data_IF_058304236322
#
_entry.id   IF_058304236322
#
_cell.length_a   1.000
_cell.length_b   1.000
_cell.length_c   1.000
_cell.angle_alpha   90.00
_cell.angle_beta   90.00
_cell.angle_gamma   90.00
#
_symmetry.space_group_name_H-M   'P 1'
#
loop_
_entity.id
_entity.type
_entity.pdbx_description
1 polymer ?
2 polymer ?
3 polymer ?
4 non-polymer ?
5 water ?
#
loop_
_entity_poly.entity_id
_entity_poly.type
_entity_poly.pdbx_seq_one_letter_code
_entity_poly.pdbx_strand_id
2 'polydeoxyribonucleotide' '(DT)(DA)(DG)(5CM)(DG)(DC)(DC)(DC)(DC)(DC)(DT)(DG)(DC)(DT)(DG)(DG)(DC)' ?
3 'polydeoxyribonucleotide' '(DG)(DC)(DC)(DA)(DG)(DC)(DA)(DG)(DG)(DG)(DG)(DG)(5CM)(DG)(DC)(DT)(DA)' ?
#
# COMPACT_ATOMS: atom_id res chain seq x y z
N UNK A 5 -24.37 -21.37 36.51
CA UNK A 5 -23.38 -22.03 35.67
C UNK A 5 -23.74 -23.49 35.41
N UNK A 6 -24.88 -23.73 34.75
CA UNK A 6 -25.29 -25.12 34.48
C UNK A 6 -24.27 -25.87 33.62
N UNK A 7 -23.97 -25.32 32.45
CA UNK A 7 -23.06 -25.97 31.50
C UNK A 7 -21.66 -25.38 31.71
N UNK A 8 -20.92 -25.98 32.63
CA UNK A 8 -19.57 -25.51 32.90
C UNK A 8 -18.62 -25.92 31.78
N UNK A 9 -17.75 -25.00 31.39
CA UNK A 9 -16.74 -25.30 30.40
C UNK A 9 -15.67 -26.22 31.01
N UNK A 10 -15.34 -27.35 30.37
CA UNK A 10 -14.37 -28.27 30.99
C UNK A 10 -12.92 -27.81 30.86
N UNK A 11 -12.72 -26.58 30.38
CA UNK A 11 -11.37 -26.08 30.12
C UNK A 11 -11.03 -24.79 30.85
N UNK A 12 -12.01 -24.07 31.39
CA UNK A 12 -11.72 -22.83 32.10
C UNK A 12 -12.83 -22.57 33.12
N UNK A 13 -12.69 -21.45 33.82
CA UNK A 13 -13.61 -21.10 34.91
C UNK A 13 -14.96 -20.60 34.42
N UNK A 14 -15.13 -20.40 33.11
CA UNK A 14 -16.37 -19.84 32.60
C UNK A 14 -17.45 -20.90 32.47
N UNK A 15 -18.70 -20.45 32.47
CA UNK A 15 -19.84 -21.34 32.35
C UNK A 15 -21.00 -20.55 31.75
N UNK A 16 -21.96 -21.29 31.18
CA UNK A 16 -23.05 -20.68 30.43
C UNK A 16 -24.37 -21.32 30.80
N UNK A 17 -25.45 -20.59 30.52
CA UNK A 17 -26.78 -21.04 30.92
C UNK A 17 -27.38 -22.00 29.89
N UNK A 18 -27.02 -21.84 28.62
CA UNK A 18 -27.46 -22.77 27.57
C UNK A 18 -26.25 -23.48 26.98
N UNK A 19 -26.48 -24.73 26.56
CA UNK A 19 -25.42 -25.50 25.91
C UNK A 19 -25.01 -24.91 24.57
N UNK A 20 -25.90 -24.15 23.93
CA UNK A 20 -25.57 -23.60 22.62
C UNK A 20 -24.44 -22.59 22.69
N UNK A 21 -24.55 -21.62 23.59
CA UNK A 21 -23.50 -20.62 23.75
C UNK A 21 -22.27 -21.17 24.47
N UNK A 22 -22.36 -22.36 25.07
CA UNK A 22 -21.15 -23.06 25.51
C UNK A 22 -20.40 -23.59 24.29
N UNK A 23 -21.12 -24.23 23.36
CA UNK A 23 -20.50 -24.69 22.13
C UNK A 23 -19.85 -23.53 21.40
N UNK A 24 -20.53 -22.39 21.31
CA UNK A 24 -19.95 -21.23 20.65
C UNK A 24 -18.76 -20.69 21.44
N UNK A 25 -18.86 -20.69 22.77
CA UNK A 25 -17.72 -20.25 23.58
C UNK A 25 -16.55 -21.20 23.40
N UNK A 26 -16.77 -22.51 23.56
CA UNK A 26 -15.71 -23.48 23.31
C UNK A 26 -15.15 -23.35 21.91
N UNK A 27 -15.92 -22.79 20.98
CA UNK A 27 -15.39 -22.52 19.65
C UNK A 27 -14.54 -21.26 19.63
N UNK A 28 -15.11 -20.13 20.09
CA UNK A 28 -14.36 -18.87 20.04
C UNK A 28 -13.04 -18.97 20.78
N UNK A 29 -13.01 -19.67 21.92
CA UNK A 29 -11.88 -19.61 22.82
C UNK A 29 -11.05 -20.89 22.90
N UNK A 30 -11.65 -22.07 22.70
CA UNK A 30 -10.97 -23.33 22.96
C UNK A 30 -10.75 -24.16 21.69
N UNK A 31 -11.81 -24.47 20.94
CA UNK A 31 -11.68 -25.32 19.77
C UNK A 31 -11.53 -24.54 18.48
N UNK A 32 -11.89 -23.26 18.47
CA UNK A 32 -11.65 -22.39 17.31
C UNK A 32 -12.26 -22.95 16.04
N UNK A 33 -13.33 -23.74 16.17
CA UNK A 33 -14.03 -24.27 15.01
C UNK A 33 -14.86 -23.15 14.37
N UNK A 34 -14.56 -22.84 13.11
CA UNK A 34 -15.23 -21.78 12.37
C UNK A 34 -15.88 -22.40 11.13
N UNK A 35 -17.10 -22.93 11.26
CA UNK A 35 -17.72 -23.63 10.12
C UNK A 35 -18.25 -22.72 9.03
N UNK A 36 -18.44 -21.43 9.31
CA UNK A 36 -19.03 -20.50 8.35
C UNK A 36 -17.90 -19.74 7.67
N UNK A 37 -17.70 -20.03 6.38
CA UNK A 37 -16.51 -19.59 5.66
C UNK A 37 -16.92 -18.72 4.48
N UNK A 38 -16.14 -17.67 4.24
CA UNK A 38 -16.39 -16.79 3.11
C UNK A 38 -15.95 -17.46 1.81
N UNK A 39 -16.77 -17.31 0.78
CA UNK A 39 -16.48 -17.87 -0.53
C UNK A 39 -15.64 -16.93 -1.40
N UNK A 40 -15.24 -15.77 -0.87
CA UNK A 40 -14.43 -14.82 -1.61
C UNK A 40 -13.07 -14.56 -0.97
N UNK A 41 -12.83 -15.04 0.24
CA UNK A 41 -11.52 -14.94 0.88
C UNK A 41 -11.44 -16.01 1.96
N UNK A 42 -10.32 -16.01 2.67
CA UNK A 42 -10.07 -17.02 3.70
C UNK A 42 -10.74 -16.71 5.02
N UNK A 43 -11.64 -15.74 5.05
CA UNK A 43 -12.30 -15.37 6.29
C UNK A 43 -13.35 -16.41 6.68
N UNK A 44 -13.35 -16.77 7.96
CA UNK A 44 -14.33 -17.70 8.52
C UNK A 44 -14.69 -17.23 9.92
N UNK A 45 -15.90 -17.56 10.36
CA UNK A 45 -16.37 -17.15 11.66
C UNK A 45 -17.05 -18.31 12.38
N UNK A 46 -16.99 -18.26 13.71
CA UNK A 46 -17.82 -19.12 14.53
C UNK A 46 -19.30 -18.77 14.31
N UNK A 47 -19.59 -17.55 13.87
CA UNK A 47 -20.96 -17.08 13.69
C UNK A 47 -21.21 -16.74 12.23
N UNK A 48 -22.44 -17.02 11.78
CA UNK A 48 -22.84 -16.69 10.42
C UNK A 48 -22.99 -15.19 10.26
N UNK A 49 -23.39 -14.49 11.34
CA UNK A 49 -23.61 -13.06 11.26
C UNK A 49 -22.30 -12.32 10.99
N UNK A 50 -21.25 -12.67 11.72
CA UNK A 50 -19.92 -12.13 11.43
C UNK A 50 -19.54 -12.37 9.97
N UNK A 51 -19.88 -13.55 9.44
CA UNK A 51 -19.59 -13.83 8.04
C UNK A 51 -20.33 -12.86 7.13
N UNK A 52 -21.63 -12.67 7.37
CA UNK A 52 -22.42 -11.79 6.51
C UNK A 52 -21.94 -10.35 6.60
N UNK A 53 -21.65 -9.87 7.82
CA UNK A 53 -21.06 -8.56 7.96
C UNK A 53 -19.78 -8.45 7.12
N UNK A 54 -18.95 -9.49 7.17
CA UNK A 54 -17.74 -9.51 6.35
C UNK A 54 -18.07 -9.43 4.86
N UNK A 55 -19.08 -10.17 4.41
CA UNK A 55 -19.41 -10.20 3.00
C UNK A 55 -19.67 -8.80 2.47
N UNK A 56 -20.31 -7.95 3.28
CA UNK A 56 -20.67 -6.61 2.84
C UNK A 56 -19.46 -5.71 2.62
N UNK A 57 -18.29 -6.10 3.12
CA UNK A 57 -17.06 -5.38 2.77
C UNK A 57 -16.63 -5.68 1.35
N UNK A 58 -16.94 -6.88 0.84
CA UNK A 58 -16.62 -7.22 -0.54
C UNK A 58 -17.55 -6.50 -1.51
N UNK A 59 -18.84 -6.45 -1.20
CA UNK A 59 -19.83 -5.95 -2.13
C UNK A 59 -20.01 -4.44 -2.06
N UNK A 60 -19.59 -3.80 -0.98
CA UNK A 60 -19.89 -2.41 -0.77
C UNK A 60 -21.32 -2.15 -0.33
N UNK A 61 -22.08 -3.21 -0.04
CA UNK A 61 -23.43 -3.04 0.45
C UNK A 61 -23.42 -2.33 1.79
N UNK A 62 -24.01 -1.13 1.81
CA UNK A 62 -24.18 -0.34 3.04
C UNK A 62 -25.66 -0.31 3.37
N UNK A 63 -26.20 -1.33 4.04
CA UNK A 63 -27.66 -1.42 4.22
C UNK A 63 -28.20 -0.48 5.28
N UNK A 64 -27.35 0.09 6.13
CA UNK A 64 -27.78 0.86 7.29
C UNK A 64 -27.50 2.33 6.99
N UNK A 65 -28.51 3.00 6.47
CA UNK A 65 -28.40 4.37 5.97
C UNK A 65 -28.60 5.36 7.11
N UNK A 66 -27.70 6.33 7.21
CA UNK A 66 -27.92 7.44 8.13
C UNK A 66 -29.03 8.34 7.59
N UNK A 67 -29.90 8.77 8.49
CA UNK A 67 -31.06 9.57 8.10
C UNK A 67 -30.79 11.07 8.13
N UNK A 68 -29.59 11.49 8.54
CA UNK A 68 -29.25 12.90 8.61
C UNK A 68 -28.25 13.33 7.55
N UNK A 69 -27.62 12.40 6.84
CA UNK A 69 -26.69 12.73 5.77
C UNK A 69 -26.65 11.55 4.81
N UNK A 70 -25.70 11.58 3.89
CA UNK A 70 -25.56 10.52 2.89
C UNK A 70 -24.79 9.32 3.41
N UNK A 71 -24.36 9.32 4.66
CA UNK A 71 -23.58 8.21 5.17
C UNK A 71 -24.44 6.96 5.37
N UNK A 72 -23.81 5.80 5.18
CA UNK A 72 -24.46 4.51 5.36
C UNK A 72 -23.38 3.49 5.69
N UNK A 73 -23.68 2.58 6.61
CA UNK A 73 -22.70 1.64 7.13
C UNK A 73 -23.03 0.21 6.74
N UNK A 74 -22.01 -0.65 6.84
CA UNK A 74 -22.15 -2.07 6.61
C UNK A 74 -22.51 -2.84 7.87
N UNK A 75 -22.49 -2.18 9.02
CA UNK A 75 -22.78 -2.81 10.30
C UNK A 75 -23.60 -1.83 11.13
N UNK A 76 -24.64 -2.36 11.80
CA UNK A 76 -25.54 -1.49 12.55
C UNK A 76 -24.76 -0.67 13.57
N UNK A 77 -23.80 -1.28 14.26
CA UNK A 77 -23.11 -0.60 15.34
C UNK A 77 -22.23 0.54 14.83
N UNK A 78 -21.74 0.43 13.59
CA UNK A 78 -20.97 1.52 13.00
C UNK A 78 -21.87 2.72 12.72
N UNK A 79 -23.12 2.48 12.32
CA UNK A 79 -24.06 3.58 12.18
C UNK A 79 -24.28 4.27 13.52
N UNK A 80 -24.60 3.48 14.55
CA UNK A 80 -24.75 4.03 15.90
C UNK A 80 -23.57 4.91 16.27
N UNK A 81 -22.35 4.46 15.96
CA UNK A 81 -21.17 5.25 16.27
C UNK A 81 -21.12 6.52 15.43
N UNK A 82 -21.49 6.43 14.15
CA UNK A 82 -21.49 7.61 13.29
C UNK A 82 -22.50 8.65 13.75
N UNK A 83 -23.64 8.22 14.28
CA UNK A 83 -24.65 9.18 14.75
C UNK A 83 -24.08 10.14 15.79
N UNK A 84 -23.01 9.75 16.48
CA UNK A 84 -22.39 10.64 17.46
C UNK A 84 -21.84 11.90 16.81
N UNK A 85 -21.63 11.89 15.48
CA UNK A 85 -21.15 13.09 14.80
C UNK A 85 -22.24 14.13 14.68
N UNK A 86 -23.49 13.70 14.56
CA UNK A 86 -24.62 14.63 14.51
C UNK A 86 -25.11 14.99 15.90
N UNK A 87 -24.99 14.07 16.86
CA UNK A 87 -25.47 14.31 18.22
C UNK A 87 -24.44 14.99 19.11
N UNK A 88 -23.15 14.76 18.86
CA UNK A 88 -22.12 15.27 19.72
C UNK A 88 -21.93 14.49 21.01
N UNK A 89 -22.60 13.35 21.15
CA UNK A 89 -22.41 12.51 22.33
C UNK A 89 -20.94 12.16 22.49
N UNK A 90 -20.52 12.00 23.75
CA UNK A 90 -19.17 11.56 24.10
C UNK A 90 -19.30 10.54 25.22
N UNK A 91 -19.53 9.26 24.88
CA UNK A 91 -19.89 8.28 25.92
C UNK A 91 -18.74 7.89 26.84
N UNK A 92 -17.49 8.14 26.46
CA UNK A 92 -16.34 7.60 27.17
C UNK A 92 -15.64 8.71 27.94
N UNK A 93 -15.34 8.44 29.21
CA UNK A 93 -14.72 9.41 30.10
C UNK A 93 -13.41 8.85 30.62
N UNK A 94 -12.35 9.63 30.52
CA UNK A 94 -11.07 9.27 31.10
C UNK A 94 -11.18 9.30 32.63
N UNK A 95 -10.87 8.18 33.28
CA UNK A 95 -10.99 8.09 34.73
C UNK A 95 -9.90 8.87 35.47
N UNK A 96 -9.06 9.64 34.79
CA UNK A 96 -7.94 10.34 35.39
C UNK A 96 -8.13 11.85 35.32
N UNK A 97 -8.41 12.38 34.12
CA UNK A 97 -8.66 13.80 33.95
C UNK A 97 -10.11 14.11 33.62
N UNK A 98 -10.93 13.10 33.31
CA UNK A 98 -12.37 13.22 33.10
C UNK A 98 -12.72 13.90 31.78
N UNK A 99 -11.76 14.06 30.86
CA UNK A 99 -12.10 14.47 29.52
C UNK A 99 -12.99 13.41 28.86
N UNK A 100 -13.76 13.83 27.86
CA UNK A 100 -14.75 12.97 27.23
C UNK A 100 -14.47 12.83 25.74
N UNK A 101 -14.87 11.68 25.18
CA UNK A 101 -14.53 11.31 23.81
C UNK A 101 -15.71 10.57 23.19
N UNK A 102 -15.75 10.58 21.86
CA UNK A 102 -16.84 9.96 21.13
C UNK A 102 -16.64 8.47 20.88
N UNK A 103 -15.44 7.94 21.12
CA UNK A 103 -15.17 6.53 20.90
C UNK A 103 -14.23 5.99 21.98
N UNK A 104 -14.34 4.69 22.24
CA UNK A 104 -13.54 4.07 23.29
C UNK A 104 -12.05 4.09 22.93
N UNK A 105 -11.73 3.86 21.66
CA UNK A 105 -10.34 3.89 21.25
C UNK A 105 -9.72 5.27 21.41
N UNK A 106 -10.50 6.32 21.13
CA UNK A 106 -10.03 7.67 21.36
C UNK A 106 -9.65 7.89 22.82
N UNK A 107 -10.48 7.40 23.74
CA UNK A 107 -10.16 7.51 25.16
C UNK A 107 -8.88 6.76 25.49
N UNK A 108 -8.80 5.49 25.09
CA UNK A 108 -7.56 4.73 25.31
C UNK A 108 -6.36 5.48 24.78
N UNK A 109 -6.49 6.08 23.58
CA UNK A 109 -5.40 6.87 23.04
C UNK A 109 -5.11 8.07 23.94
N UNK A 110 -6.15 8.73 24.44
CA UNK A 110 -5.95 9.84 25.35
C UNK A 110 -5.24 9.40 26.63
N UNK A 111 -5.67 8.27 27.20
CA UNK A 111 -5.02 7.77 28.41
C UNK A 111 -3.56 7.45 28.12
N UNK A 112 -3.28 6.93 26.94
CA UNK A 112 -1.91 6.59 26.58
C UNK A 112 -1.07 7.84 26.37
N UNK A 113 -1.66 8.90 25.81
CA UNK A 113 -0.90 10.09 25.46
C UNK A 113 -0.81 11.12 26.59
N UNK A 114 -1.70 11.04 27.58
CA UNK A 114 -1.79 12.08 28.60
C UNK A 114 -1.52 11.59 30.02
N UNK A 115 -1.70 10.29 30.31
CA UNK A 115 -1.67 9.81 31.68
C UNK A 115 -0.84 8.55 31.86
N UNK A 116 -0.03 8.17 30.87
CA UNK A 116 0.83 7.00 30.96
C UNK A 116 2.27 7.47 30.95
N UNK A 117 3.05 6.94 31.89
CA UNK A 117 4.45 7.35 32.03
C UNK A 117 5.31 6.68 30.96
N UNK A 118 6.30 7.43 30.47
CA UNK A 118 7.35 6.87 29.63
C UNK A 118 6.77 6.11 28.44
N UNK A 119 5.90 6.79 27.69
CA UNK A 119 5.28 6.19 26.52
C UNK A 119 6.24 6.34 25.34
N UNK A 120 6.45 5.24 24.62
CA UNK A 120 7.34 5.28 23.46
C UNK A 120 6.80 6.23 22.41
N UNK A 121 7.60 7.23 22.07
CA UNK A 121 7.21 8.23 21.09
C UNK A 121 7.72 7.86 19.71
N UNK A 122 7.11 8.45 18.69
CA UNK A 122 7.54 8.30 17.31
C UNK A 122 8.45 9.46 16.93
N UNK A 123 9.41 9.18 16.06
CA UNK A 123 10.43 10.15 15.67
C UNK A 123 10.42 10.31 14.17
N UNK A 124 10.42 11.55 13.70
CA UNK A 124 10.54 11.80 12.27
C UNK A 124 11.99 11.59 11.86
N UNK A 125 12.26 10.74 10.86
CA UNK A 125 13.66 10.52 10.45
C UNK A 125 14.27 11.70 9.71
N UNK A 126 13.47 12.66 9.25
CA UNK A 126 13.94 13.68 8.31
C UNK A 126 14.14 15.06 8.91
N UNK A 127 13.51 15.36 10.06
CA UNK A 127 13.71 16.67 10.68
C UNK A 127 13.95 16.58 12.18
N UNK A 128 14.13 15.37 12.72
CA UNK A 128 14.49 15.18 14.13
C UNK A 128 13.50 15.91 15.04
N UNK A 129 12.21 15.64 14.84
CA UNK A 129 11.15 16.13 15.70
C UNK A 129 10.39 14.95 16.25
N UNK A 130 10.17 14.95 17.57
CA UNK A 130 9.44 13.88 18.22
C UNK A 130 7.95 14.09 18.01
N UNK A 131 7.25 13.02 17.64
CA UNK A 131 5.81 13.05 17.40
C UNK A 131 5.19 11.93 18.21
N UNK A 132 4.08 12.24 18.89
CA UNK A 132 3.50 11.30 19.84
C UNK A 132 2.70 10.20 19.17
N UNK A 133 2.11 10.47 17.99
CA UNK A 133 1.16 9.58 17.36
C UNK A 133 1.68 9.12 16.00
N UNK A 134 1.52 7.82 15.74
CA UNK A 134 1.92 7.26 14.46
C UNK A 134 1.27 8.02 13.29
N UNK A 135 -0.03 8.29 13.41
CA UNK A 135 -0.73 8.98 12.33
C UNK A 135 -0.26 10.42 12.16
N UNK A 136 0.12 11.08 13.26
CA UNK A 136 0.65 12.44 13.13
C UNK A 136 2.01 12.43 12.47
N UNK A 137 2.77 11.35 12.63
CA UNK A 137 3.99 11.19 11.86
C UNK A 137 3.68 11.11 10.38
N UNK A 138 2.65 10.35 10.01
CA UNK A 138 2.28 10.25 8.60
C UNK A 138 1.91 11.60 8.01
N UNK A 139 1.05 12.36 8.71
CA UNK A 139 0.69 13.69 8.24
C UNK A 139 1.94 14.57 8.14
N UNK A 140 2.74 14.59 9.21
CA UNK A 140 3.98 15.35 9.21
C UNK A 140 4.82 15.02 7.99
N UNK A 141 4.96 13.73 7.67
CA UNK A 141 5.74 13.33 6.51
C UNK A 141 5.13 13.86 5.22
N UNK A 142 3.80 13.78 5.09
CA UNK A 142 3.15 14.18 3.84
C UNK A 142 3.18 15.69 3.65
N UNK A 143 2.90 16.46 4.71
CA UNK A 143 2.80 17.90 4.55
C UNK A 143 4.18 18.54 4.50
N UNK A 144 5.12 18.11 5.36
CA UNK A 144 6.38 18.83 5.49
C UNK A 144 7.38 18.44 4.39
N UNK A 145 7.83 17.19 4.37
CA UNK A 145 9.02 16.89 3.58
C UNK A 145 8.71 16.65 2.11
N UNK A 146 8.15 15.48 1.77
CA UNK A 146 7.76 15.21 0.39
C UNK A 146 6.51 14.35 0.27
N UNK A 147 6.21 13.55 1.29
CA UNK A 147 5.28 12.43 1.14
C UNK A 147 3.90 12.92 0.69
N UNK D 7 24.06 26.59 -0.07
CA UNK D 7 23.30 26.69 -1.32
C UNK D 7 21.91 26.07 -1.16
N UNK D 8 21.02 26.78 -0.47
CA UNK D 8 19.65 26.33 -0.33
C UNK D 8 18.87 26.60 -1.61
N UNK D 9 17.75 25.87 -1.76
CA UNK D 9 16.92 26.01 -2.96
C UNK D 9 15.79 26.98 -2.70
N UNK D 10 15.57 27.97 -3.57
CA UNK D 10 14.50 28.93 -3.31
C UNK D 10 13.11 28.35 -3.44
N UNK D 11 12.93 27.33 -4.29
CA UNK D 11 11.62 26.73 -4.55
C UNK D 11 11.52 25.31 -3.99
N UNK D 12 12.29 25.00 -2.95
CA UNK D 12 12.36 23.64 -2.45
C UNK D 12 12.86 23.65 -1.01
N UNK D 13 13.06 22.45 -0.47
CA UNK D 13 13.56 22.27 0.89
C UNK D 13 14.87 21.49 0.90
N UNK D 14 15.57 21.44 -0.23
CA UNK D 14 16.84 20.75 -0.34
C UNK D 14 17.99 21.75 -0.41
N UNK D 15 19.18 21.27 -0.07
CA UNK D 15 20.41 22.05 -0.15
C UNK D 15 21.43 21.30 -0.97
N UNK D 16 22.44 22.02 -1.45
CA UNK D 16 23.46 21.44 -2.31
C UNK D 16 24.82 22.05 -1.95
N UNK D 17 25.87 21.47 -2.51
CA UNK D 17 27.24 21.93 -2.26
C UNK D 17 27.63 23.02 -3.24
N UNK D 18 27.37 22.82 -4.53
CA UNK D 18 27.78 23.74 -5.58
C UNK D 18 26.56 24.49 -6.11
N UNK D 19 26.84 25.53 -6.89
CA UNK D 19 25.78 26.28 -7.56
C UNK D 19 25.28 25.54 -8.79
N UNK D 20 26.13 24.74 -9.43
CA UNK D 20 25.69 23.98 -10.59
C UNK D 20 24.65 22.94 -10.24
N UNK D 21 24.86 22.20 -9.15
CA UNK D 21 23.85 21.27 -8.68
C UNK D 21 22.55 21.97 -8.34
N UNK D 22 22.65 23.20 -7.82
CA UNK D 22 21.45 23.96 -7.47
C UNK D 22 20.73 24.43 -8.72
N UNK D 23 21.47 24.94 -9.71
CA UNK D 23 20.85 25.35 -10.97
C UNK D 23 20.18 24.17 -11.65
N UNK D 24 20.86 23.02 -11.66
CA UNK D 24 20.30 21.84 -12.32
C UNK D 24 19.04 21.36 -11.61
N UNK D 25 19.08 21.32 -10.27
CA UNK D 25 17.88 20.97 -9.51
C UNK D 25 16.72 21.90 -9.86
N UNK D 26 16.98 23.21 -9.97
CA UNK D 26 15.94 24.15 -10.35
C UNK D 26 15.35 23.80 -11.70
N UNK D 27 16.21 23.57 -12.70
CA UNK D 27 15.73 23.30 -14.05
C UNK D 27 14.96 21.98 -14.14
N UNK D 28 15.15 21.08 -13.18
CA UNK D 28 14.50 19.78 -13.22
C UNK D 28 13.14 19.78 -12.52
N UNK D 29 13.09 20.26 -11.28
CA UNK D 29 11.91 20.12 -10.45
C UNK D 29 11.02 21.36 -10.41
N UNK D 30 11.61 22.55 -10.36
CA UNK D 30 10.85 23.78 -10.14
C UNK D 30 10.53 24.50 -11.45
N UNK D 31 11.57 24.87 -12.19
CA UNK D 31 11.40 25.40 -13.54
C UNK D 31 11.64 24.29 -14.54
N UNK D 32 11.21 24.52 -15.78
CA UNK D 32 11.36 23.55 -16.86
C UNK D 32 12.04 24.25 -18.02
N UNK D 33 13.37 24.30 -17.98
CA UNK D 33 14.19 24.93 -18.99
C UNK D 33 15.07 23.86 -19.62
N UNK D 34 14.68 23.38 -20.79
CA UNK D 34 15.44 22.38 -21.53
C UNK D 34 16.02 23.02 -22.78
N UNK D 35 17.16 23.71 -22.68
CA UNK D 35 17.72 24.37 -23.87
C UNK D 35 18.35 23.41 -24.86
N UNK D 36 18.45 22.13 -24.53
CA UNK D 36 19.09 21.14 -25.39
C UNK D 36 17.98 20.35 -26.07
N UNK D 37 17.52 20.86 -27.20
CA UNK D 37 16.40 20.30 -27.92
C UNK D 37 16.85 19.23 -28.91
N UNK D 38 15.91 18.35 -29.27
CA UNK D 38 16.15 17.33 -30.28
C UNK D 38 15.83 17.91 -31.66
N UNK D 39 16.80 17.87 -32.56
CA UNK D 39 16.62 18.38 -33.91
C UNK D 39 15.89 17.41 -34.82
N UNK D 40 15.56 16.20 -34.34
CA UNK D 40 14.88 15.20 -35.13
C UNK D 40 13.44 14.96 -34.70
N UNK D 41 13.04 15.48 -33.55
CA UNK D 41 11.66 15.38 -33.07
C UNK D 41 11.46 16.46 -32.01
N UNK D 42 10.33 16.38 -31.30
CA UNK D 42 10.03 17.33 -30.23
C UNK D 42 10.40 16.69 -28.89
N UNK D 43 11.70 16.79 -28.56
CA UNK D 43 12.20 16.30 -27.29
C UNK D 43 13.32 17.21 -26.81
N UNK D 44 13.40 17.37 -25.49
CA UNK D 44 14.43 18.19 -24.88
C UNK D 44 14.71 17.65 -23.48
N UNK D 45 15.81 18.12 -22.89
CA UNK D 45 16.19 17.68 -21.56
C UNK D 45 16.99 18.78 -20.87
N UNK D 46 16.91 18.79 -19.54
CA UNK D 46 17.69 19.75 -18.74
C UNK D 46 19.18 19.51 -18.94
N UNK D 47 19.58 18.25 -19.03
CA UNK D 47 20.98 17.89 -19.15
C UNK D 47 21.36 17.59 -20.59
N UNK D 48 22.64 17.81 -20.91
CA UNK D 48 23.15 17.44 -22.22
C UNK D 48 23.35 15.93 -22.30
N UNK D 49 23.81 15.31 -21.21
CA UNK D 49 24.03 13.87 -21.21
C UNK D 49 22.75 13.11 -21.53
N UNK D 50 21.62 13.56 -20.98
CA UNK D 50 20.36 12.89 -21.25
C UNK D 50 19.94 13.06 -22.70
N UNK D 51 20.22 14.23 -23.29
CA UNK D 51 19.90 14.44 -24.69
C UNK D 51 20.72 13.51 -25.59
N UNK D 52 22.00 13.33 -25.27
CA UNK D 52 22.82 12.41 -26.05
C UNK D 52 22.30 10.98 -25.93
N UNK D 53 21.72 10.63 -24.78
CA UNK D 53 21.08 9.33 -24.66
C UNK D 53 19.87 9.22 -25.58
N UNK D 54 19.11 10.30 -25.72
CA UNK D 54 17.92 10.28 -26.57
C UNK D 54 18.30 10.04 -28.03
N UNK D 55 19.39 10.65 -28.49
CA UNK D 55 19.81 10.46 -29.88
C UNK D 55 20.06 9.00 -30.17
N UNK D 56 20.41 8.22 -29.14
CA UNK D 56 20.76 6.82 -29.33
C UNK D 56 19.53 5.94 -29.57
N UNK D 57 18.35 6.39 -29.14
CA UNK D 57 17.12 5.67 -29.49
C UNK D 57 16.62 6.07 -30.87
N UNK D 58 16.96 7.28 -31.32
CA UNK D 58 16.62 7.71 -32.68
C UNK D 58 17.57 7.17 -33.73
N UNK D 59 18.76 6.73 -33.32
CA UNK D 59 19.80 6.31 -34.25
C UNK D 59 20.20 4.85 -34.12
N UNK D 60 20.08 4.26 -32.93
CA UNK D 60 20.50 2.90 -32.71
C UNK D 60 21.90 2.73 -32.19
N UNK D 61 22.59 3.82 -31.87
CA UNK D 61 23.94 3.72 -31.33
C UNK D 61 23.95 2.93 -30.03
N UNK D 62 24.85 1.96 -29.93
CA UNK D 62 25.00 1.12 -28.74
C UNK D 62 26.47 1.10 -28.35
N UNK D 63 26.97 2.17 -27.74
CA UNK D 63 28.40 2.24 -27.42
C UNK D 63 28.84 1.23 -26.37
N UNK D 64 28.14 1.18 -25.25
CA UNK D 64 28.52 0.29 -24.16
C UNK D 64 28.28 -1.16 -24.54
N UNK D 65 29.29 -1.99 -24.36
CA UNK D 65 29.24 -3.40 -24.75
C UNK D 65 29.49 -4.29 -23.55
N UNK D 66 28.77 -5.41 -23.49
CA UNK D 66 28.90 -6.35 -22.39
C UNK D 66 30.14 -7.21 -22.56
N UNK D 67 30.88 -7.38 -21.47
CA UNK D 67 32.12 -8.13 -21.51
C UNK D 67 31.90 -9.64 -21.53
N UNK D 68 30.74 -10.11 -21.10
CA UNK D 68 30.50 -11.55 -20.97
C UNK D 68 29.65 -12.12 -22.09
N UNK D 69 28.61 -11.40 -22.54
CA UNK D 69 27.75 -11.86 -23.62
C UNK D 69 27.73 -10.84 -24.74
N UNK D 70 27.08 -11.22 -25.84
CA UNK D 70 27.04 -10.39 -27.05
C UNK D 70 25.84 -9.46 -26.98
N UNK D 71 25.90 -8.53 -26.03
CA UNK D 71 24.86 -7.54 -25.82
C UNK D 71 25.48 -6.16 -25.70
N UNK D 72 24.92 -5.20 -26.43
CA UNK D 72 25.36 -3.82 -26.37
C UNK D 72 24.23 -2.96 -25.80
N UNK D 73 24.62 -1.92 -25.07
CA UNK D 73 23.68 -1.09 -24.33
C UNK D 73 23.82 0.37 -24.75
N UNK D 74 22.70 1.06 -24.87
CA UNK D 74 22.68 2.49 -25.14
C UNK D 74 22.79 3.33 -23.88
N UNK D 75 23.02 2.70 -22.73
CA UNK D 75 23.07 3.40 -21.45
C UNK D 75 24.06 2.68 -20.56
N UNK D 76 24.96 3.44 -19.92
CA UNK D 76 26.02 2.84 -19.12
C UNK D 76 25.46 1.96 -18.01
N UNK D 77 24.29 2.33 -17.46
CA UNK D 77 23.72 1.60 -16.34
C UNK D 77 22.88 0.41 -16.78
N UNK D 78 22.37 0.42 -18.01
CA UNK D 78 21.72 -0.77 -18.55
C UNK D 78 22.69 -1.93 -18.63
N UNK D 79 23.98 -1.64 -18.80
CA UNK D 79 24.98 -2.70 -18.84
C UNK D 79 25.18 -3.31 -17.45
N UNK D 80 25.18 -2.49 -16.41
CA UNK D 80 25.31 -2.99 -15.05
C UNK D 80 24.11 -3.85 -14.66
N UNK D 81 22.91 -3.42 -15.07
CA UNK D 81 21.71 -4.20 -14.80
C UNK D 81 21.72 -5.51 -15.58
N UNK D 82 22.14 -5.46 -16.85
CA UNK D 82 22.27 -6.69 -17.63
C UNK D 82 23.30 -7.64 -17.02
N UNK D 83 24.27 -7.10 -16.28
CA UNK D 83 25.39 -7.92 -15.81
C UNK D 83 24.95 -8.93 -14.76
N UNK D 84 23.95 -8.58 -13.95
CA UNK D 84 23.51 -9.55 -12.95
C UNK D 84 22.74 -10.73 -13.56
N UNK D 85 22.63 -10.82 -14.89
CA UNK D 85 22.12 -12.02 -15.53
C UNK D 85 23.14 -13.14 -15.52
N UNK D 86 24.43 -12.81 -15.65
CA UNK D 86 25.48 -13.83 -15.58
C UNK D 86 25.82 -14.17 -14.14
N UNK D 87 25.94 -13.14 -13.28
CA UNK D 87 26.33 -13.37 -11.89
C UNK D 87 25.23 -14.02 -11.07
N UNK D 88 23.98 -13.96 -11.53
CA UNK D 88 22.88 -14.48 -10.74
C UNK D 88 22.56 -13.69 -9.50
N UNK D 89 23.17 -12.52 -9.33
CA UNK D 89 22.87 -11.68 -8.18
C UNK D 89 21.40 -11.26 -8.21
N UNK D 90 20.76 -11.32 -7.04
CA UNK D 90 19.38 -10.92 -6.85
C UNK D 90 19.35 -9.85 -5.76
N UNK D 91 19.66 -8.61 -6.10
CA UNK D 91 19.86 -7.58 -5.05
C UNK D 91 18.59 -7.16 -4.35
N UNK D 92 17.41 -7.58 -4.81
CA UNK D 92 16.14 -7.07 -4.32
C UNK D 92 15.37 -8.18 -3.64
N UNK D 93 14.97 -7.94 -2.39
CA UNK D 93 14.32 -8.94 -1.55
C UNK D 93 12.89 -8.49 -1.26
N UNK D 94 11.93 -9.35 -1.59
CA UNK D 94 10.56 -9.14 -1.14
C UNK D 94 10.51 -9.12 0.38
N UNK D 95 10.05 -8.01 0.95
CA UNK D 95 10.04 -7.89 2.41
C UNK D 95 8.97 -8.74 3.08
N UNK D 96 8.20 -9.52 2.32
CA UNK D 96 7.14 -10.34 2.88
C UNK D 96 7.57 -11.80 2.88
N UNK D 97 7.85 -12.36 1.70
CA UNK D 97 8.25 -13.76 1.58
C UNK D 97 9.76 -13.95 1.46
N UNK D 98 10.52 -12.86 1.38
CA UNK D 98 11.98 -12.88 1.32
C UNK D 98 12.51 -13.50 0.03
N UNK D 99 11.66 -13.69 -0.98
CA UNK D 99 12.14 -14.10 -2.29
C UNK D 99 12.99 -12.98 -2.89
N UNK D 100 13.93 -13.37 -3.74
CA UNK D 100 14.89 -12.43 -4.31
C UNK D 100 14.68 -12.30 -5.81
N UNK D 101 15.05 -11.14 -6.35
CA UNK D 101 14.80 -10.82 -7.74
C UNK D 101 15.97 -10.01 -8.29
N UNK D 102 16.19 -10.12 -9.60
CA UNK D 102 17.33 -9.45 -10.21
C UNK D 102 17.09 -7.95 -10.35
N UNK D 103 15.85 -7.53 -10.60
CA UNK D 103 15.54 -6.13 -10.84
C UNK D 103 14.50 -5.62 -9.86
N UNK D 104 14.57 -4.32 -9.58
CA UNK D 104 13.61 -3.69 -8.69
C UNK D 104 12.21 -3.75 -9.26
N UNK D 105 12.06 -3.51 -10.56
CA UNK D 105 10.75 -3.55 -11.18
C UNK D 105 10.13 -4.92 -11.12
N UNK D 106 10.94 -5.97 -11.24
CA UNK D 106 10.43 -7.33 -11.09
C UNK D 106 9.96 -7.57 -9.67
N UNK D 107 10.77 -7.18 -8.68
CA UNK D 107 10.35 -7.31 -7.28
C UNK D 107 9.04 -6.59 -7.05
N UNK D 108 8.89 -5.38 -7.60
CA UNK D 108 7.64 -4.64 -7.43
C UNK D 108 6.50 -5.32 -8.16
N UNK D 109 6.77 -5.97 -9.29
CA UNK D 109 5.73 -6.74 -9.97
C UNK D 109 5.40 -8.01 -9.19
N UNK D 110 6.42 -8.68 -8.64
CA UNK D 110 6.16 -9.81 -7.76
C UNK D 110 5.29 -9.38 -6.58
N UNK D 111 5.68 -8.30 -5.90
CA UNK D 111 4.86 -7.77 -4.81
C UNK D 111 3.45 -7.48 -5.31
N UNK D 112 3.34 -6.97 -6.54
CA UNK D 112 2.03 -6.63 -7.09
C UNK D 112 1.17 -7.87 -7.31
N UNK D 113 1.77 -8.94 -7.83
CA UNK D 113 1.01 -10.12 -8.25
C UNK D 113 0.78 -11.13 -7.14
N UNK D 114 1.74 -11.31 -6.23
CA UNK D 114 1.63 -12.34 -5.21
C UNK D 114 1.28 -11.79 -3.83
N UNK D 115 1.53 -10.50 -3.56
CA UNK D 115 1.34 -9.94 -2.23
C UNK D 115 0.41 -8.73 -2.20
N UNK D 116 0.18 -8.05 -3.31
CA UNK D 116 -0.72 -6.91 -3.36
C UNK D 116 -2.10 -7.39 -3.78
N UNK D 117 -3.07 -7.26 -2.89
CA UNK D 117 -4.45 -7.63 -3.22
C UNK D 117 -5.15 -6.47 -3.91
N UNK D 118 -6.35 -6.75 -4.41
CA UNK D 118 -7.15 -5.75 -5.12
C UNK D 118 -6.46 -5.33 -6.41
N UNK D 119 -5.80 -6.28 -7.07
CA UNK D 119 -5.14 -6.05 -8.35
C UNK D 119 -6.02 -6.66 -9.45
N UNK D 120 -6.54 -5.80 -10.33
CA UNK D 120 -7.44 -6.26 -11.37
C UNK D 120 -6.66 -6.99 -12.46
N UNK D 121 -7.25 -8.08 -12.96
CA UNK D 121 -6.69 -8.82 -14.07
C UNK D 121 -7.28 -8.32 -15.38
N UNK D 122 -6.81 -8.87 -16.49
CA UNK D 122 -7.30 -8.51 -17.81
C UNK D 122 -8.08 -9.66 -18.41
N UNK D 123 -9.18 -9.34 -19.08
CA UNK D 123 -10.01 -10.32 -19.73
C UNK D 123 -9.68 -10.37 -21.22
N UNK D 124 -9.65 -11.58 -21.77
CA UNK D 124 -9.44 -11.72 -23.19
C UNK D 124 -10.71 -11.33 -23.94
N UNK D 125 -10.59 -10.59 -25.06
CA UNK D 125 -11.79 -10.20 -25.81
C UNK D 125 -12.36 -11.29 -26.71
N UNK D 126 -11.75 -12.48 -26.77
CA UNK D 126 -12.20 -13.53 -27.68
C UNK D 126 -12.38 -14.89 -27.03
N UNK D 127 -12.21 -15.00 -25.72
CA UNK D 127 -12.47 -16.25 -25.02
C UNK D 127 -12.60 -15.95 -23.54
N UNK D 128 -12.90 -16.99 -22.76
CA UNK D 128 -13.26 -16.85 -21.36
C UNK D 128 -12.04 -16.79 -20.44
N UNK D 129 -10.87 -16.42 -20.96
CA UNK D 129 -9.63 -16.49 -20.20
C UNK D 129 -9.34 -15.14 -19.54
N UNK D 130 -9.10 -15.17 -18.23
CA UNK D 130 -8.67 -14.01 -17.47
C UNK D 130 -7.17 -14.14 -17.22
N UNK D 131 -6.45 -13.04 -17.44
CA UNK D 131 -4.99 -13.04 -17.40
C UNK D 131 -4.53 -11.90 -16.49
N UNK D 132 -3.58 -12.20 -15.60
CA UNK D 132 -3.16 -11.21 -14.61
C UNK D 132 -2.37 -10.07 -15.25
N UNK D 133 -1.36 -10.41 -16.05
CA UNK D 133 -0.45 -9.40 -16.60
C UNK D 133 -0.90 -8.97 -17.99
N UNK D 134 -0.85 -7.66 -18.24
CA UNK D 134 -1.25 -7.13 -19.54
C UNK D 134 -0.41 -7.73 -20.65
N UNK D 135 0.89 -7.95 -20.39
CA UNK D 135 1.75 -8.58 -21.38
C UNK D 135 1.32 -10.02 -21.64
N UNK D 136 0.90 -10.75 -20.59
CA UNK D 136 0.40 -12.10 -20.81
C UNK D 136 -0.88 -12.10 -21.63
N UNK D 137 -1.65 -11.01 -21.56
CA UNK D 137 -2.80 -10.88 -22.45
C UNK D 137 -2.35 -10.73 -23.90
N UNK D 138 -1.35 -9.88 -24.14
CA UNK D 138 -0.77 -9.80 -25.48
C UNK D 138 -0.39 -11.15 -26.03
N UNK D 139 0.30 -11.95 -25.22
CA UNK D 139 0.74 -13.28 -25.66
C UNK D 139 -0.49 -14.13 -26.01
N UNK D 140 -1.43 -14.25 -25.07
CA UNK D 140 -2.64 -15.01 -25.33
C UNK D 140 -3.30 -14.56 -26.63
N UNK D 141 -3.40 -13.25 -26.84
CA UNK D 141 -4.01 -12.73 -28.06
C UNK D 141 -3.26 -13.21 -29.29
N UNK D 142 -1.93 -13.07 -29.29
CA UNK D 142 -1.14 -13.43 -30.46
C UNK D 142 -1.09 -14.94 -30.68
N UNK D 143 -1.22 -15.72 -29.61
CA UNK D 143 -1.07 -17.17 -29.71
C UNK D 143 -2.40 -17.89 -29.91
N UNK D 144 -3.46 -17.46 -29.23
CA UNK D 144 -4.75 -18.13 -29.31
C UNK D 144 -5.72 -17.50 -30.31
N UNK D 145 -5.54 -16.23 -30.66
CA UNK D 145 -6.47 -15.52 -31.53
C UNK D 145 -5.73 -14.77 -32.63
N UNK D 146 -4.71 -15.42 -33.21
CA UNK D 146 -3.91 -14.76 -34.24
C UNK D 146 -4.75 -14.35 -35.44
N UNK D 147 -5.82 -15.09 -35.75
CA UNK D 147 -6.62 -14.79 -36.92
C UNK D 147 -7.81 -13.91 -36.62
N UNK D 148 -8.38 -14.01 -35.40
CA UNK D 148 -9.53 -13.17 -35.06
C UNK D 148 -9.12 -11.70 -34.97
N UNK D 149 -7.91 -11.42 -34.50
CA UNK D 149 -7.44 -10.05 -34.37
C UNK D 149 -7.28 -9.39 -35.74
X LIG G 1 -14.04 -22.11 28.33
X LIG H 1 -14.43 -12.56 2.43
X LIG I 1 -25.06 11.01 9.22
X LIG J 1 -7.50 12.01 30.81
X LIG K 1 10.07 15.81 9.76
X LIG L 1 14.23 22.55 -4.74
X LIG M 1 14.28 12.84 -30.59
X LIG N 1 26.13 -10.28 -20.67
X LIG O 1 7.17 -12.17 -1.91
X LIG P 1 -8.85 -15.76 -25.41
#
# INVERSE_FOLDING_TARGET
>A
GPLGSPHKCPDCDMAFVTSGELVRHRRYKHTHEKPFKCSMCDYASVEVSKLKRHIRSHTGERPFQCSLCSYASRDTYKLKRHMRTHSGEKPYECYICHARFTQSGTMKMHILQKHTENVAKFHCPHCDTVIARKSDLGVHLRKQHSYIEQ
>D
GPLGSPHKCPDCDMAFVTSGELVRHRRYKHTHEKPFKCSMCDYASVEVSKLKRHIRSHTGERPFQCSLCSYASRDTYKLKRHMRTHSGEKPYECYICHARFTQSGTMKMHILQKHTENVAKFHCPHCDTVIARKSDLGVHLRKQHSYIEQ
>G hetero
1 ZN ZN
>H hetero
1 ZN ZN
>I hetero
1 ZN ZN
>J hetero
1 ZN ZN
>K hetero
1 ZN ZN
>L hetero
1 ZN ZN
>M hetero
1 ZN ZN
>N hetero
1 ZN ZN
>O hetero
1 ZN ZN
>P hetero
1 ZN ZN
#
